data_IF_786965630642
#
_entry.id   IF_786965630642
#
_cell.length_a   1.000
_cell.length_b   1.000
_cell.length_c   1.000
_cell.angle_alpha   90.00
_cell.angle_beta   90.00
_cell.angle_gamma   90.00
#
_symmetry.space_group_name_H-M   'P 1'
#
loop_
_entity.id
_entity.type
_entity.pdbx_description
1 polymer ?
#
# COMPACT_ATOMS: atom_id res chain seq x y z
N UNK A 1 -66.85 -16.30 16.36
CA UNK A 1 -65.72 -16.64 15.01
C UNK A 1 -64.68 -15.22 16.18
N UNK A 2 -63.63 -15.59 16.87
CA UNK A 2 -62.65 -14.71 16.86
C UNK A 2 -61.53 -15.71 17.35
N UNK A 3 -60.45 -15.64 16.86
CA UNK A 3 -59.07 -16.30 17.32
C UNK A 3 -58.20 -15.17 17.16
N UNK A 4 -58.05 -14.98 18.25
CA UNK A 4 -56.91 -14.08 18.96
C UNK A 4 -55.43 -15.15 19.00
N UNK A 5 -54.68 -14.33 17.62
CA UNK A 5 -53.16 -14.88 17.17
C UNK A 5 -52.65 -14.10 17.42
N UNK A 6 -51.80 -14.55 18.51
CA UNK A 6 -50.72 -13.66 19.81
C UNK A 6 -49.45 -13.85 18.72
N UNK A 7 -48.92 -12.39 17.73
CA UNK A 7 -47.84 -12.42 16.96
C UNK A 7 -46.43 -12.18 18.27
N UNK A 8 -45.90 -13.44 18.53
CA UNK A 8 -44.93 -13.29 19.40
C UNK A 8 -43.91 -12.51 18.39
N UNK A 9 -43.37 -11.71 18.33
CA UNK A 9 -42.20 -10.82 17.53
C UNK A 9 -40.54 -11.52 18.74
N UNK A 10 -40.52 -12.39 17.73
CA UNK A 10 -38.84 -12.49 18.41
C UNK A 10 -38.25 -11.03 17.66
N UNK A 11 -37.25 -9.82 18.93
CA UNK A 11 -36.17 -9.06 18.61
C UNK A 11 -35.42 -10.44 18.90
N UNK A 12 -34.37 -10.96 18.03
CA UNK A 12 -32.91 -11.56 17.77
C UNK A 12 -32.28 -10.44 17.85
N UNK A 13 -31.87 -9.70 19.19
CA UNK A 13 -30.47 -9.01 19.58
C UNK A 13 -29.56 -10.01 19.34
N UNK A 14 -29.19 -9.74 17.62
CA UNK A 14 -27.55 -9.87 17.42
C UNK A 14 -26.32 -9.36 18.35
N UNK A 15 -26.15 -10.15 19.54
CA UNK A 15 -24.86 -9.64 20.38
C UNK A 15 -23.54 -10.16 19.01
N UNK A 16 -23.32 -8.44 18.60
CA UNK A 16 -22.21 -8.73 18.25
C UNK A 16 -20.91 -9.04 19.21
N UNK A 17 -20.65 -10.36 18.95
CA UNK A 17 -19.37 -11.41 19.65
C UNK A 17 -18.19 -10.43 19.17
N UNK A 18 -17.84 -9.67 20.30
CA UNK A 18 -16.35 -9.05 20.15
C UNK A 18 -15.52 -10.08 20.54
N UNK A 19 -14.32 -10.26 19.68
CA UNK A 19 -13.60 -10.54 19.57
C UNK A 19 -12.31 -10.43 20.58
N UNK A 20 -12.04 -11.45 21.30
CA UNK A 20 -11.03 -11.20 22.25
C UNK A 20 -9.96 -11.80 22.05
N UNK A 21 -8.67 -11.16 21.73
CA UNK A 21 -7.62 -11.53 21.38
C UNK A 21 -6.90 -11.52 22.55
N UNK A 22 -6.24 -12.56 23.19
CA UNK A 22 -5.11 -12.74 24.26
C UNK A 22 -3.78 -12.38 23.90
N UNK A 23 -3.22 -11.89 24.23
CA UNK A 23 -1.89 -11.35 23.40
C UNK A 23 -0.53 -11.57 24.72
N UNK A 24 0.41 -11.77 24.89
CA UNK A 24 1.50 -11.71 26.10
C UNK A 24 2.73 -11.23 25.18
N UNK A 25 3.16 -9.76 26.15
CA UNK A 25 4.34 -9.60 25.95
C UNK A 25 5.53 -10.15 27.04
N UNK A 26 6.39 -10.37 25.87
CA UNK A 26 7.63 -11.20 26.73
C UNK A 26 7.84 -10.09 27.88
N UNK A 27 9.09 -10.29 29.01
CA UNK A 27 9.37 -9.71 30.36
C UNK A 27 10.88 -8.73 29.73
N UNK A 28 11.63 -9.36 29.14
CA UNK A 28 12.88 -9.20 28.30
C UNK A 28 12.76 -8.17 26.80
N UNK A 29 11.47 -7.67 26.69
CA UNK A 29 10.91 -6.55 25.72
C UNK A 29 11.82 -5.05 26.51
N UNK A 30 12.14 -4.46 25.14
CA UNK A 30 12.62 -2.90 25.81
C UNK A 30 11.26 -2.30 26.06
N UNK A 31 10.94 -0.91 26.47
CA UNK A 31 9.65 -0.56 26.64
C UNK A 31 9.69 0.31 25.18
N UNK A 32 10.55 0.45 24.36
CA UNK A 32 10.12 0.99 22.68
C UNK A 32 9.13 0.00 22.14
N UNK A 33 9.60 -1.68 22.23
CA UNK A 33 9.10 -2.21 21.91
C UNK A 33 7.60 -2.31 22.29
N UNK A 34 7.24 -2.71 23.17
CA UNK A 34 6.18 -2.79 24.00
C UNK A 34 5.53 -1.81 23.76
N UNK A 35 5.91 -0.35 24.00
CA UNK A 35 4.56 1.22 23.47
C UNK A 35 4.41 1.09 21.94
N UNK A 36 5.42 0.37 20.85
CA UNK A 36 4.73 0.38 19.77
C UNK A 36 3.55 -0.65 19.63
N UNK A 37 3.59 -1.79 19.92
CA UNK A 37 2.80 -2.76 19.71
C UNK A 37 1.41 -2.24 20.83
N UNK A 38 1.59 -1.74 21.74
CA UNK A 38 0.32 -1.72 22.69
C UNK A 38 -0.47 -0.06 21.55
N UNK A 39 0.41 0.90 21.51
CA UNK A 39 -0.27 1.38 20.11
C UNK A 39 -1.10 0.91 18.64
N UNK A 40 -0.07 0.15 18.47
CA UNK A 40 -1.10 -0.25 17.40
C UNK A 40 -2.27 -0.95 17.74
N UNK A 41 -2.02 -1.65 18.92
CA UNK A 41 -3.67 -2.84 19.45
C UNK A 41 -4.12 -1.17 19.69
N UNK A 42 -4.24 -0.66 20.59
CA UNK A 42 -5.46 0.52 20.59
C UNK A 42 -5.59 0.91 19.50
N UNK A 43 -5.30 1.42 18.27
CA UNK A 43 -5.81 2.08 17.44
C UNK A 43 -6.30 0.85 16.79
N UNK A 44 -5.96 -0.42 16.42
CA UNK A 44 -6.96 -1.92 16.18
C UNK A 44 -8.00 -1.81 17.05
N UNK A 45 -8.27 -1.39 17.95
CA UNK A 45 -9.33 -1.70 19.13
C UNK A 45 -10.36 -0.76 18.48
N UNK A 46 -9.93 1.09 18.45
CA UNK A 46 -10.66 2.04 18.18
C UNK A 46 -11.29 1.84 16.52
N UNK A 47 -10.31 1.09 15.69
CA UNK A 47 -11.20 0.88 14.07
C UNK A 47 -11.52 -0.20 13.92
N UNK A 48 -11.43 -1.37 14.82
CA UNK A 48 -11.90 -2.59 14.36
C UNK A 48 -13.36 -2.96 15.84
N UNK A 49 -13.82 -4.35 15.86
CA UNK A 49 -14.58 -4.95 16.92
C UNK A 49 -13.42 -6.19 17.74
N UNK A 50 -12.44 -5.42 17.44
CA UNK A 50 -11.35 -6.84 18.24
C UNK A 50 -11.08 -5.81 19.59
N UNK A 51 -10.71 -6.76 20.52
CA UNK A 51 -10.70 -6.36 21.74
C UNK A 51 -8.87 -7.09 22.25
N UNK A 52 -7.91 -6.38 22.84
CA UNK A 52 -6.80 -7.20 22.68
C UNK A 52 -6.72 -7.11 24.36
N UNK A 53 -6.03 -8.22 25.14
CA UNK A 53 -6.21 -8.45 26.61
C UNK A 53 -5.30 -9.06 26.89
N UNK A 54 -4.28 -8.53 27.58
CA UNK A 54 -2.51 -9.40 27.94
C UNK A 54 -3.16 -10.14 28.62
N UNK A 55 -2.52 -11.61 28.27
CA UNK A 55 -2.72 -13.01 29.03
C UNK A 55 -1.12 -13.37 29.72
N UNK A 56 -1.04 -14.78 30.43
CA UNK A 56 0.12 -15.46 30.29
C UNK A 56 0.10 -16.10 29.09
N UNK A 57 1.71 -16.53 28.76
CA UNK A 57 2.20 -17.06 27.79
C UNK A 57 1.51 -17.88 27.09
N UNK A 58 1.35 -19.01 28.35
CA UNK A 58 0.30 -20.48 27.89
C UNK A 58 -1.14 -20.00 27.40
N UNK A 59 -1.86 -18.92 27.45
CA UNK A 59 -2.92 -18.53 27.09
C UNK A 59 -3.53 -17.61 26.07
N UNK A 60 -1.89 -17.12 25.33
CA UNK A 60 -2.16 -16.12 24.78
C UNK A 60 -1.57 -16.61 23.47
N UNK A 61 -2.72 -16.10 22.41
CA UNK A 61 -2.66 -16.44 20.77
C UNK A 61 -1.45 -15.70 20.38
N UNK A 62 -1.03 -14.44 20.41
CA UNK A 62 0.26 -14.18 19.77
C UNK A 62 1.20 -13.43 21.01
N UNK A 63 2.33 -14.38 20.89
CA UNK A 63 3.41 -13.98 21.99
C UNK A 63 4.52 -12.94 21.21
N UNK A 64 5.12 -11.38 21.78
CA UNK A 64 5.64 -10.48 21.37
C UNK A 64 7.45 -10.75 22.31
N UNK A 65 7.76 -11.34 21.22
CA UNK A 65 9.57 -10.63 21.77
C UNK A 65 10.72 -9.81 21.32
N UNK A 66 11.75 -9.04 21.99
CA UNK A 66 12.52 -8.51 21.22
C UNK A 66 13.26 -9.64 20.20
N UNK A 67 13.68 -8.75 19.23
CA UNK A 67 15.32 -10.67 18.53
C UNK A 67 16.08 -9.34 17.65
N UNK A 68 16.61 -9.90 16.96
CA UNK A 68 17.85 -8.91 16.20
C UNK A 68 16.80 -8.73 14.92
N UNK A 69 15.90 -9.60 14.76
CA UNK A 69 14.87 -8.84 12.95
C UNK A 69 13.13 -8.86 13.46
N UNK A 70 13.06 -8.74 12.62
CA UNK A 70 11.11 -7.98 12.61
C UNK A 70 10.46 -9.35 11.71
N UNK A 71 9.86 -9.97 12.89
CA UNK A 71 9.70 -11.02 11.75
C UNK A 71 8.29 -11.61 12.56
N UNK A 72 7.42 -12.46 11.78
CA UNK A 72 6.06 -13.10 12.04
C UNK A 72 6.22 -14.47 12.30
N UNK A 73 6.23 -15.15 12.74
CA UNK A 73 6.61 -16.60 13.16
C UNK A 73 5.24 -17.78 13.29
N UNK A 74 4.99 -17.89 12.47
CA UNK A 74 3.53 -18.46 11.80
C UNK A 74 3.36 -19.84 13.41
N UNK A 75 4.55 -20.71 13.44
CA UNK A 75 4.31 -21.99 14.30
C UNK A 75 3.96 -21.76 15.35
N UNK A 76 4.62 -21.14 16.07
CA UNK A 76 4.53 -20.79 17.39
C UNK A 76 3.64 -19.30 17.79
N UNK A 77 2.93 -18.37 16.77
CA UNK A 77 2.33 -17.60 16.84
C UNK A 77 3.28 -16.14 17.72
N UNK A 78 4.66 -16.17 16.89
CA UNK A 78 5.64 -15.16 18.16
C UNK A 78 5.82 -13.92 16.80
N UNK A 79 5.63 -12.68 17.44
CA UNK A 79 6.06 -11.77 16.17
C UNK A 79 7.35 -11.54 17.33
N UNK A 80 8.47 -11.09 16.77
CA UNK A 80 9.66 -10.79 16.72
C UNK A 80 9.83 -9.12 16.23
N UNK A 81 10.43 -8.50 16.99
CA UNK A 81 10.86 -7.17 17.22
C UNK A 81 12.36 -6.61 17.18
N UNK A 82 12.82 -5.76 16.59
CA UNK A 82 13.93 -5.19 16.70
C UNK A 82 13.75 -3.52 16.29
N UNK A 83 14.81 -2.51 17.30
CA UNK A 83 14.45 -1.60 17.18
C UNK A 83 14.92 -0.77 15.73
N UNK A 84 15.73 -1.86 15.31
CA UNK A 84 16.77 -1.11 13.97
C UNK A 84 14.95 -0.69 12.61
N UNK A 85 14.57 -2.20 13.03
CA UNK A 85 13.21 -1.90 11.92
C UNK A 85 11.84 -1.48 12.42
N UNK A 86 12.15 -0.47 13.53
CA UNK A 86 10.69 -0.47 13.98
C UNK A 86 10.42 0.76 13.60
N UNK A 87 9.39 1.02 12.79
CA UNK A 87 8.68 2.17 12.46
C UNK A 87 6.87 1.74 12.68
N UNK A 88 6.44 2.89 12.72
CA UNK A 88 4.86 2.93 13.15
C UNK A 88 4.30 1.87 11.94
N UNK A 89 4.63 1.62 10.64
CA UNK A 89 4.12 0.87 9.74
C UNK A 89 4.26 -0.21 9.64
N UNK A 90 5.75 -0.70 10.07
CA UNK A 90 6.58 -1.54 10.11
C UNK A 90 5.77 -2.84 11.44
N UNK A 91 5.41 -2.23 12.34
CA UNK A 91 4.93 -2.49 13.63
C UNK A 91 3.42 -2.49 13.10
N UNK A 92 2.26 -1.73 12.50
CA UNK A 92 0.95 -2.13 12.03
C UNK A 92 1.12 -3.35 11.71
N UNK A 93 1.78 -3.34 10.38
CA UNK A 93 1.99 -4.72 9.29
C UNK A 93 2.32 -6.07 10.18
N UNK A 94 3.34 -5.84 10.96
CA UNK A 94 3.69 -7.23 11.72
C UNK A 94 2.64 -7.94 12.26
N UNK A 95 2.03 -6.92 13.18
CA UNK A 95 0.60 -7.08 14.16
C UNK A 95 0.17 -6.98 13.19
N UNK A 96 -0.48 -6.88 12.30
CA UNK A 96 -1.79 -7.64 11.02
C UNK A 96 -1.30 -8.63 10.72
N UNK A 97 -0.02 -9.07 10.02
CA UNK A 97 -0.18 -10.24 10.00
C UNK A 97 0.40 -11.10 11.16
N UNK A 98 -0.18 -11.38 12.15
CA UNK A 98 0.08 -12.03 13.46
C UNK A 98 -1.51 -12.41 13.33
N UNK A 99 -2.38 -11.22 12.82
CA UNK A 99 -3.62 -11.07 12.67
C UNK A 99 -4.18 -11.86 11.42
N UNK A 100 -2.52 -12.73 10.90
CA UNK A 100 -3.68 -13.04 9.69
C UNK A 100 -4.11 -12.35 8.23
N UNK A 101 -3.36 -11.35 8.72
CA UNK A 101 -3.92 -9.78 7.22
C UNK A 101 -1.90 -9.52 6.91
N UNK A 102 -2.03 -10.37 5.83
CA UNK A 102 -1.02 -9.77 5.18
C UNK A 102 -1.45 -8.82 3.84
N UNK A 103 -1.23 -7.69 4.54
CA UNK A 103 -2.06 -6.20 3.46
C UNK A 103 -1.40 -5.64 4.12
N UNK A 104 -0.75 -4.46 3.05
CA UNK A 104 -0.43 -3.08 3.89
C UNK A 104 -1.26 -2.10 4.50
N UNK A 105 -0.25 -1.22 5.36
CA UNK A 105 -0.95 -0.48 6.81
C UNK A 105 -2.75 -0.48 6.15
N UNK A 106 -2.14 0.54 5.23
CA UNK A 106 -4.07 0.99 4.78
C UNK A 106 -5.02 -0.04 4.53
N UNK A 107 -4.56 -1.15 4.87
CA UNK A 107 -6.05 -2.50 4.18
C UNK A 107 -6.06 -3.10 5.67
N UNK A 108 -5.59 -3.06 6.11
CA UNK A 108 -5.62 -4.10 7.18
C UNK A 108 -6.62 -4.36 8.42
N UNK A 109 -7.07 -3.06 8.70
CA UNK A 109 -8.17 -2.25 9.27
C UNK A 109 -9.40 -3.04 9.03
N UNK A 110 -9.70 -2.86 7.76
CA UNK A 110 -10.90 -3.65 6.50
C UNK A 110 -10.71 -5.37 7.01
N UNK A 111 -9.73 -5.66 6.29
CA UNK A 111 -9.82 -6.79 6.29
C UNK A 111 -9.88 -7.63 7.68
N UNK A 112 -9.55 -7.18 9.33
CA UNK A 112 -9.96 -7.10 9.90
C UNK A 112 -11.39 -7.16 10.76
N UNK A 113 -12.03 -5.96 9.91
CA UNK A 113 -13.07 -6.07 10.13
C UNK A 113 -14.39 -7.02 9.23
N UNK A 114 -13.58 -7.31 8.41
CA UNK A 114 -14.45 -8.20 7.34
C UNK A 114 -14.39 -9.34 7.79
N UNK A 115 -13.07 -10.02 8.48
CA UNK A 115 -13.06 -11.31 8.83
C UNK A 115 -14.01 -11.79 9.96
N UNK A 116 -13.85 -10.80 11.16
CA UNK A 116 -14.33 -10.67 12.62
C UNK A 116 -15.59 -10.20 12.36
N UNK A 117 -16.09 -10.09 11.07
CA UNK A 117 -17.60 -9.27 11.31
C UNK A 117 -18.08 -8.51 11.68
N UNK A 118 -17.14 -6.83 12.38
CA UNK A 118 -17.38 -6.08 12.31
C UNK A 118 -18.45 -4.35 12.26
N UNK A 119 -19.59 -5.65 12.10
CA UNK A 119 -20.97 -4.73 11.29
C UNK A 119 -21.42 -3.11 11.81
N UNK A 120 -20.49 -2.88 13.34
CA UNK A 120 -20.61 -1.54 13.59
C UNK A 120 -19.07 -0.93 13.34
N UNK A 121 -18.78 -1.17 12.48
CA UNK A 121 -17.76 -0.67 11.99
C UNK A 121 -17.37 -0.56 10.27
N UNK A 122 -16.72 -0.15 9.28
CA UNK A 122 -16.54 0.59 8.22
C UNK A 122 -15.64 -0.54 7.48
N UNK A 123 -16.43 -1.53 6.66
CA UNK A 123 -16.37 -2.43 5.60
C UNK A 123 -16.03 -2.01 4.14
N UNK A 124 -16.66 -1.05 4.28
CA UNK A 124 -16.41 -0.41 2.48
C UNK A 124 -14.59 -0.57 2.31
N UNK A 125 -14.68 -0.49 0.98
CA UNK A 125 -13.02 -0.39 0.44
C UNK A 125 -13.11 0.82 -0.13
N UNK A 126 -11.73 1.86 -0.20
CA UNK A 126 -11.83 2.71 -0.71
C UNK A 126 -10.55 2.47 -2.45
N UNK A 127 -10.96 2.45 -2.92
CA UNK A 127 -9.62 1.96 -4.52
C UNK A 127 -8.81 3.33 -4.47
N UNK A 128 -7.52 3.21 -4.96
CA UNK A 128 -6.59 3.98 -5.78
C UNK A 128 -6.18 4.91 -4.67
N UNK A 129 -5.61 4.63 -3.95
CA UNK A 129 -5.63 5.49 -2.47
C UNK A 129 -6.44 6.75 -1.61
N UNK A 130 -8.01 6.04 -2.04
CA UNK A 130 -8.80 6.81 -1.03
C UNK A 130 -8.59 6.20 0.46
N UNK A 131 -9.17 7.03 0.99
CA UNK A 131 -9.51 7.11 2.81
C UNK A 131 -10.70 6.92 3.18
N UNK A 132 -11.16 5.89 4.36
CA UNK A 132 -12.03 5.71 4.52
C UNK A 132 -12.63 7.09 5.61
N UNK A 133 -13.44 7.33 5.58
CA UNK A 133 -14.35 8.85 5.87
C UNK A 133 -15.44 8.02 6.52
N UNK A 134 -15.19 8.25 8.06
CA UNK A 134 -16.23 7.94 8.76
C UNK A 134 -17.33 9.10 9.96
N UNK A 135 -18.00 8.90 9.77
CA UNK A 135 -19.07 10.48 9.72
C UNK A 135 -19.55 9.87 10.87
N UNK A 136 -19.91 10.62 12.08
CA UNK A 136 -20.28 10.70 13.14
C UNK A 136 -21.25 9.72 13.76
N UNK A 137 -22.32 9.41 12.61
CA UNK A 137 -23.45 8.61 12.66
C UNK A 137 -23.26 7.47 12.20
N UNK A 138 -21.72 7.09 12.27
CA UNK A 138 -21.18 5.78 11.85
C UNK A 138 -21.31 5.00 10.30
N UNK A 139 -21.74 6.12 9.47
CA UNK A 139 -21.76 5.74 8.06
C UNK A 139 -20.11 5.75 7.56
N UNK A 140 -20.10 4.99 6.81
CA UNK A 140 -18.46 4.75 5.85
C UNK A 140 -18.80 5.47 4.67
N UNK A 141 -17.41 6.44 4.35
CA UNK A 141 -17.63 6.88 3.14
C UNK A 141 -16.23 6.81 2.40
N UNK A 142 -15.80 6.93 1.18
CA UNK A 142 -14.39 6.89 0.66
C UNK A 142 -14.34 8.73 0.21
N UNK A 143 -13.38 9.27 1.09
CA UNK A 143 -12.58 10.29 0.52
C UNK A 143 -11.80 10.39 -0.45
N UNK A 144 -11.56 10.67 -1.79
CA UNK A 144 -11.30 10.21 -2.57
C UNK A 144 -10.09 11.15 -3.45
N UNK A 145 -8.72 11.11 -3.36
CA UNK A 145 -7.88 11.93 -3.88
C UNK A 145 -8.21 12.00 -5.11
N UNK A 146 -7.20 13.44 -5.56
CA UNK A 146 -7.29 14.30 -6.44
C UNK A 146 -7.33 13.56 -7.55
N UNK A 147 -8.07 13.81 -8.76
CA UNK A 147 -8.86 13.75 -10.12
C UNK A 147 -9.39 12.03 -10.19
N UNK A 148 -9.87 11.79 -8.70
CA UNK A 148 -10.68 10.48 -9.20
C UNK A 148 -12.15 10.65 -7.91
N UNK A 149 -13.04 9.69 -8.04
CA UNK A 149 -14.78 10.17 -7.92
C UNK A 149 -15.36 8.78 -8.03
N UNK A 150 -16.18 8.59 -7.19
CA UNK A 150 -17.11 7.49 -7.27
C UNK A 150 -17.04 6.78 -5.73
N UNK A 151 -18.23 5.81 -5.69
CA UNK A 151 -18.16 5.78 -3.84
C UNK A 151 -17.18 4.93 -3.36
N UNK A 152 -16.59 4.54 -4.06
CA UNK A 152 -15.20 3.79 -3.67
C UNK A 152 -13.72 4.59 -4.69
N UNK A 153 -13.67 5.74 -5.11
CA UNK A 153 -12.62 6.05 -5.75
C UNK A 153 -12.05 5.39 -7.25
N UNK A 154 -13.30 4.81 -7.88
CA UNK A 154 -13.10 3.89 -8.56
C UNK A 154 -12.96 4.49 -10.25
N UNK A 155 -13.48 5.88 -10.50
CA UNK A 155 -13.65 6.79 -11.57
C UNK A 155 -12.82 7.67 -11.70
N UNK A 156 -12.39 8.05 -12.51
CA UNK A 156 -11.81 9.15 -13.11
C UNK A 156 -12.89 10.51 -13.19
N UNK A 157 -12.19 11.18 -12.25
CA UNK A 157 -13.31 12.15 -12.36
C UNK A 157 -13.65 13.06 -13.71
N UNK A 158 -12.57 13.47 -14.48
CA UNK A 158 -12.58 14.23 -15.82
C UNK A 158 -13.15 13.37 -16.83
N UNK A 159 -12.90 12.06 -16.78
CA UNK A 159 -13.14 11.05 -17.92
C UNK A 159 -13.86 11.42 -18.98
N UNK A 160 -15.15 12.62 -19.00
CA UNK A 160 -16.26 12.72 -20.09
C UNK A 160 -15.56 13.96 -20.78
N UNK A 161 -13.92 14.75 -20.30
CA UNK A 161 -13.10 15.50 -20.91
C UNK A 161 -12.11 15.03 -21.44
N UNK A 162 -11.97 13.90 -21.65
CA UNK A 162 -10.78 13.54 -22.40
C UNK A 162 -10.97 14.03 -23.88
N UNK A 163 -9.33 14.21 -24.45
CA UNK A 163 -9.44 14.35 -25.47
C UNK A 163 -8.48 13.45 -26.49
N UNK A 164 -8.56 12.15 -26.09
CA UNK A 164 -7.20 11.19 -26.60
C UNK A 164 -8.01 9.85 -26.24
N UNK A 165 -7.92 8.99 -26.93
CA UNK A 165 -8.73 7.71 -26.79
C UNK A 165 -7.38 6.52 -25.94
N UNK A 166 -6.48 7.22 -25.60
CA UNK A 166 -5.46 6.24 -25.05
C UNK A 166 -5.64 6.75 -23.65
N UNK A 167 -6.53 7.27 -23.12
CA UNK A 167 -6.62 8.32 -21.51
C UNK A 167 -7.51 7.19 -20.81
N UNK A 168 -6.56 6.73 -19.17
CA UNK A 168 -8.20 5.90 -19.02
C UNK A 168 -7.03 5.06 -17.81
N UNK A 169 -7.55 4.38 -16.92
CA UNK A 169 -7.24 3.14 -15.95
C UNK A 169 -6.49 2.15 -16.77
N UNK A 170 -4.90 2.07 -16.28
CA UNK A 170 -3.97 1.14 -16.99
C UNK A 170 -3.77 0.37 -16.10
N UNK A 171 -4.20 -0.98 -16.13
CA UNK A 171 -4.03 -2.42 -15.75
C UNK A 171 -2.64 -3.16 -15.53
N UNK A 172 -1.58 -2.57 -14.66
CA UNK A 172 -0.11 -3.26 -15.12
C UNK A 172 -0.31 -4.40 -14.08
N UNK A 173 -1.08 -5.02 -13.53
CA UNK A 173 -1.24 -6.25 -13.61
C UNK A 173 -1.28 -7.73 -14.45
N UNK A 174 -1.35 -6.80 -15.29
CA UNK A 174 -1.35 -8.06 -16.97
C UNK A 174 -0.50 -7.90 -17.42
N UNK A 175 0.90 -7.12 -17.07
CA UNK A 175 2.12 -6.99 -17.60
C UNK A 175 3.28 -5.82 -16.79
N UNK A 176 3.97 -6.63 -15.65
CA UNK A 176 5.02 -6.60 -15.03
C UNK A 176 5.88 -5.24 -15.57
N UNK A 177 5.43 -4.68 -16.54
CA UNK A 177 6.43 -3.19 -17.34
C UNK A 177 5.23 -2.75 -18.28
N UNK A 178 5.37 -1.59 -18.50
CA UNK A 178 4.60 -1.39 -20.12
C UNK A 178 5.13 0.34 -20.26
N UNK A 179 4.05 0.86 -21.21
CA UNK A 179 4.19 2.28 -21.32
C UNK A 179 2.51 2.92 -21.57
N UNK A 180 2.75 4.03 -21.35
CA UNK A 180 1.38 4.81 -21.76
C UNK A 180 1.79 6.23 -22.48
N UNK A 181 1.15 6.38 -23.71
CA UNK A 181 1.72 7.96 -24.14
C UNK A 181 0.22 8.54 -25.13
N UNK A 182 -0.09 9.31 -25.56
CA UNK A 182 -1.01 9.69 -26.55
C UNK A 182 -1.37 8.47 -27.53
N UNK A 183 -2.56 8.69 -27.83
CA UNK A 183 -3.05 7.67 -29.11
C UNK A 183 -2.16 8.34 -30.25
N UNK A 184 -1.75 9.75 -30.46
CA UNK A 184 -1.31 10.22 -31.67
C UNK A 184 0.22 10.06 -31.47
N UNK A 185 1.01 9.47 -30.53
CA UNK A 185 2.59 9.61 -30.53
C UNK A 185 2.91 8.73 -31.42
N UNK A 186 4.06 9.28 -31.88
CA UNK A 186 5.02 9.80 -32.03
C UNK A 186 4.82 10.82 -32.35
N UNK A 187 3.51 11.30 -33.24
CA UNK A 187 2.90 12.32 -34.03
C UNK A 187 2.96 13.69 -32.94
N UNK A 188 2.45 14.82 -33.87
CA UNK A 188 2.10 15.89 -33.10
C UNK A 188 0.81 15.62 -32.50
N UNK A 189 0.57 15.71 -31.12
CA UNK A 189 -1.02 15.98 -30.69
C UNK A 189 -1.58 17.17 -31.10
N UNK A 190 -3.14 17.13 -30.67
CA UNK A 190 -4.12 18.09 -30.97
C UNK A 190 -3.93 19.49 -30.04
N UNK A 191 -3.92 20.91 -30.49
CA UNK A 191 -3.65 21.82 -29.83
C UNK A 191 -4.11 21.96 -28.32
N UNK A 192 -5.42 21.38 -28.19
CA UNK A 192 -6.25 21.17 -27.29
C UNK A 192 -6.35 19.72 -26.96
N UNK A 193 -5.24 19.28 -25.68
CA UNK A 193 -4.72 17.90 -25.00
C UNK A 193 -5.65 17.70 -23.05
N UNK A 194 -6.42 16.91 -23.44
CA UNK A 194 -6.56 16.39 -21.84
C UNK A 194 -6.56 15.62 -21.75
N UNK A 195 -6.24 14.58 -20.75
CA UNK A 195 -5.65 13.42 -20.74
C UNK A 195 -5.06 12.59 -18.88
N UNK A 196 -5.78 11.99 -18.48
CA UNK A 196 -5.21 11.06 -17.75
C UNK A 196 -4.71 9.44 -17.60
N UNK A 197 -4.08 9.46 -17.09
CA UNK A 197 -3.65 7.80 -17.04
C UNK A 197 -3.34 7.38 -15.42
N UNK A 198 -4.50 6.75 -14.93
CA UNK A 198 -4.07 5.89 -13.78
C UNK A 198 -3.37 4.48 -13.76
N UNK A 199 -2.19 4.42 -13.77
CA UNK A 199 -1.92 3.07 -13.96
C UNK A 199 -1.84 2.71 -12.56
N UNK A 200 -2.53 1.24 -12.36
CA UNK A 200 -2.81 0.10 -11.42
C UNK A 200 -2.43 -0.70 -11.31
N UNK A 201 -2.47 -1.58 -10.33
CA UNK A 201 -1.51 -2.86 -10.03
C UNK A 201 -2.98 -3.52 -8.60
N UNK A 202 -3.21 -4.70 -8.87
CA UNK A 202 -3.89 -5.57 -7.79
C UNK A 202 -3.19 -5.91 -7.16
N UNK A 203 -1.77 -6.35 -7.41
CA UNK A 203 -1.14 -6.48 -5.63
C UNK A 203 -0.80 -5.50 -4.84
N UNK A 204 -1.27 -5.74 -3.91
CA UNK A 204 -1.39 -4.28 -2.83
C UNK A 204 0.08 -4.18 -2.40
N UNK A 205 1.02 -5.09 -2.43
CA UNK A 205 2.47 -4.89 -2.00
C UNK A 205 3.68 -4.04 -3.06
N UNK A 206 2.69 -4.16 -4.26
CA UNK A 206 3.33 -3.79 -5.23
C UNK A 206 3.07 -2.32 -5.44
N UNK A 207 4.36 -1.39 -5.93
CA UNK A 207 4.93 -0.18 -6.33
C UNK A 207 5.03 -0.17 -7.55
N UNK A 208 4.74 1.10 -8.31
CA UNK A 208 4.93 1.76 -9.56
C UNK A 208 5.80 1.98 -9.43
N UNK A 209 6.94 1.68 -10.28
CA UNK A 209 8.14 2.82 -11.40
C UNK A 209 7.61 3.31 -12.28
N UNK A 210 7.54 4.69 -12.47
CA UNK A 210 7.34 5.30 -13.72
C UNK A 210 9.02 6.01 -14.05
N UNK A 211 8.97 5.97 -15.71
CA UNK A 211 10.23 6.99 -15.96
C UNK A 211 9.50 7.57 -17.30
N UNK A 212 9.63 8.68 -17.57
CA UNK A 212 9.50 9.72 -18.72
C UNK A 212 10.73 9.41 -19.46
N UNK A 213 11.10 8.96 -21.06
CA UNK A 213 11.37 8.86 -21.76
C UNK A 213 11.66 9.92 -22.98
N UNK A 214 10.62 10.72 -23.15
CA UNK A 214 10.16 11.43 -23.83
C UNK A 214 9.42 12.10 -23.11
N UNK A 215 9.24 13.95 -22.64
CA UNK A 215 8.37 14.61 -22.26
C UNK A 215 7.64 15.27 -23.36
N UNK A 216 7.60 15.75 -24.31
CA UNK A 216 7.09 15.92 -25.31
C UNK A 216 6.26 17.27 -24.93
N UNK A 217 6.34 18.19 -24.20
CA UNK A 217 5.47 19.49 -23.58
C UNK A 217 5.98 20.55 -24.44
N UNK A 218 5.52 21.68 -24.31
CA UNK A 218 5.46 23.19 -24.97
C UNK A 218 6.35 23.45 -24.09
N UNK A 219 7.54 24.09 -24.16
CA UNK A 219 8.60 24.72 -23.51
C UNK A 219 9.06 25.94 -24.38
N UNK A 220 8.31 26.32 -25.53
CA UNK A 220 8.62 27.65 -26.29
C UNK A 220 8.85 28.85 -24.99
N UNK A 221 9.32 30.10 -25.07
CA UNK A 221 9.70 30.68 -24.85
C UNK A 221 9.56 30.41 -22.83
N UNK A 222 9.47 29.33 -22.20
CA UNK A 222 10.10 29.12 -20.84
C UNK A 222 11.29 29.72 -20.22
N UNK A 223 11.89 30.02 -19.39
CA UNK A 223 12.99 30.28 -18.71
C UNK A 223 13.64 29.18 -17.99
N UNK A 224 14.62 28.66 -17.57
CA UNK A 224 15.05 27.68 -17.66
C UNK A 224 14.54 27.61 -15.27
N UNK A 225 14.01 26.87 -14.93
CA UNK A 225 13.75 26.16 -13.85
C UNK A 225 12.53 26.85 -13.89
N UNK A 226 11.47 27.47 -14.76
CA UNK A 226 10.26 27.03 -15.00
C UNK A 226 9.40 26.36 -15.38
N UNK A 227 7.91 26.05 -14.87
CA UNK A 227 7.42 25.07 -15.45
C UNK A 227 7.12 25.06 -17.07
N UNK A 228 6.45 24.38 -17.70
CA UNK A 228 6.14 24.09 -18.80
C UNK A 228 4.87 24.87 -19.19
N UNK A 229 4.55 25.40 -20.54
CA UNK A 229 3.33 26.15 -21.09
C UNK A 229 2.05 24.90 -21.24
N UNK A 230 2.31 23.80 -21.01
CA UNK A 230 1.49 22.66 -20.70
C UNK A 230 1.78 22.27 -19.51
N UNK A 231 0.93 21.70 -19.09
CA UNK A 231 1.09 21.00 -17.72
C UNK A 231 1.11 19.80 -17.32
N UNK A 232 2.58 18.98 -16.92
CA UNK A 232 1.96 17.65 -16.46
C UNK A 232 2.11 17.70 -15.05
N UNK A 233 1.40 16.77 -14.70
CA UNK A 233 0.87 16.38 -13.01
C UNK A 233 0.78 15.08 -12.46
N UNK A 234 2.07 14.63 -11.75
CA UNK A 234 1.69 12.99 -11.06
C UNK A 234 1.49 13.15 -9.74
N UNK A 235 0.86 12.36 -9.47
CA UNK A 235 0.02 12.58 -7.87
C UNK A 235 0.15 10.76 -7.53
N UNK A 236 0.40 10.62 -5.97
CA UNK A 236 0.67 9.67 -5.54
C UNK A 236 2.41 8.86 -5.46
N UNK A 237 3.09 9.82 -5.45
CA UNK A 237 4.50 9.29 -5.57
C UNK A 237 5.28 10.04 -3.87
N UNK A 238 6.60 9.42 -3.95
CA UNK A 238 7.11 9.64 -2.56
C UNK A 238 7.53 11.19 -2.49
N UNK A 239 7.85 11.90 -3.78
CA UNK A 239 8.50 13.13 -3.90
C UNK A 239 7.19 14.56 -3.79
N UNK A 240 5.62 14.34 -3.63
CA UNK A 240 4.77 15.25 -4.10
C UNK A 240 4.93 16.39 -5.08
N UNK A 241 5.78 16.04 -6.01
CA UNK A 241 6.26 16.90 -7.23
C UNK A 241 4.63 17.34 -8.60
N UNK A 242 4.25 18.25 -7.71
CA UNK A 242 2.84 18.78 -7.95
C UNK A 242 3.13 18.80 -9.75
N UNK A 243 4.17 19.90 -10.63
CA UNK A 243 4.27 19.62 -11.44
C UNK A 243 5.32 19.69 -12.27
N UNK A 244 5.87 19.60 -13.50
CA UNK A 244 6.94 18.65 -14.13
C UNK A 244 7.25 19.94 -15.01
N UNK A 245 8.87 20.33 -14.56
CA UNK A 245 9.41 21.58 -15.51
C UNK A 245 9.77 21.06 -16.85
N UNK A 246 9.94 22.64 -17.64
CA UNK A 246 10.22 21.92 -19.56
C UNK A 246 11.85 21.77 -19.35
N UNK A 247 12.56 22.40 -18.17
CA UNK A 247 13.77 22.90 -18.77
C UNK A 247 14.98 21.87 -18.55
N UNK A 248 15.43 21.22 -19.71
CA UNK A 248 16.81 20.77 -19.70
C UNK A 248 17.20 19.80 -19.40
N UNK A 249 16.23 18.60 -19.02
CA UNK A 249 16.24 17.05 -19.18
C UNK A 249 16.87 16.38 -20.16
N UNK A 250 18.37 17.23 -20.67
CA UNK A 250 18.92 17.22 -21.59
C UNK A 250 19.81 15.73 -21.30
N UNK A 251 20.17 14.99 -20.05
CA UNK A 251 20.59 13.96 -19.84
C UNK A 251 19.80 12.92 -18.36
N UNK A 252 18.66 13.68 -17.87
CA UNK A 252 18.20 13.95 -16.78
C UNK A 252 17.05 13.16 -16.55
N UNK A 253 16.49 11.90 -16.53
CA UNK A 253 15.52 10.54 -16.77
C UNK A 253 14.61 11.53 -15.92
N UNK A 254 13.37 11.47 -16.15
CA UNK A 254 11.87 11.63 -14.59
C UNK A 254 12.10 10.42 -14.51
N UNK A 255 11.68 10.49 -13.06
CA UNK A 255 11.52 8.72 -12.33
C UNK A 255 10.67 9.44 -11.18
N UNK A 256 9.25 8.43 -10.91
CA UNK A 256 8.85 8.32 -10.22
C UNK A 256 8.47 6.92 -9.62
N UNK A 257 8.31 7.21 -8.05
CA UNK A 257 8.45 6.20 -7.37
C UNK A 257 6.98 6.31 -6.73
N UNK A 258 6.43 5.09 -6.83
CA UNK A 258 4.70 5.50 -6.44
C UNK A 258 4.46 4.97 -4.76
N UNK A 259 3.96 5.15 -4.05
CA UNK A 259 4.01 5.30 -2.42
C UNK A 259 2.97 4.12 -2.57
N UNK A 260 2.20 3.39 -3.27
CA UNK A 260 1.82 2.03 -3.55
C UNK A 260 1.57 1.52 -4.43
N UNK A 261 0.44 0.86 -4.84
CA UNK A 261 0.07 0.41 -5.84
C UNK A 261 -0.81 0.93 -7.04
N UNK A 262 -0.75 2.13 -6.72
CA UNK A 262 -1.11 3.46 -8.29
C UNK A 262 -0.60 4.22 -8.38
N UNK A 263 -0.38 5.01 -9.62
CA UNK A 263 0.02 6.33 -9.78
C UNK A 263 -0.85 6.80 -10.93
N UNK A 264 -0.87 8.09 -10.63
CA UNK A 264 -1.57 9.48 -11.31
C UNK A 264 -0.84 10.13 -12.37
N UNK A 265 -1.57 10.19 -13.34
CA UNK A 265 -0.88 11.34 -14.40
C UNK A 265 -1.51 12.02 -14.79
N UNK A 266 -1.58 13.16 -15.26
CA UNK A 266 -2.85 14.22 -16.22
C UNK A 266 -1.50 15.13 -16.64
N UNK A 267 -1.94 15.24 -17.85
CA UNK A 267 -1.47 16.07 -18.76
C UNK A 267 -2.64 17.21 -19.22
N UNK A 268 -2.08 18.33 -19.55
CA UNK A 268 -2.83 19.30 -19.71
C UNK A 268 -2.31 20.49 -20.95
N UNK A 269 -2.26 20.39 -22.24
CA UNK A 269 -1.69 21.29 -23.02
C UNK A 269 -2.03 22.37 -23.43
N UNK A 270 -1.11 23.44 -23.47
CA UNK A 270 -1.69 24.79 -23.74
C UNK A 270 -2.38 25.14 -25.26
N UNK A 271 -3.35 25.32 -24.94
CA UNK A 271 -4.69 25.37 -26.87
C UNK A 271 -4.17 26.85 -27.40
N UNK A 272 -3.35 27.52 -27.27
CA UNK A 272 -2.77 28.23 -28.02
C UNK A 272 -1.24 28.15 -28.39
N UNK A 273 -0.45 27.43 -28.24
CA UNK A 273 0.40 27.16 -28.86
C UNK A 273 0.45 26.93 -30.43
N UNK A 274 1.91 27.26 -30.99
CA UNK A 274 1.41 27.70 -32.38
C UNK A 274 2.49 26.65 -33.31
N UNK A 275 2.95 25.73 -32.28
CA UNK A 275 4.10 24.81 -32.00
C UNK A 275 3.37 23.12 -32.28
N UNK A 276 4.11 22.24 -32.68
CA UNK A 276 3.19 20.39 -32.78
C UNK A 276 4.08 19.91 -31.38
N UNK A 277 3.37 19.45 -30.48
CA UNK A 277 4.77 18.68 -29.50
C UNK A 277 3.93 17.29 -29.53
N UNK A 278 4.90 16.08 -29.21
CA UNK A 278 4.20 15.02 -29.59
C UNK A 278 3.31 14.35 -27.89
N UNK A 279 3.52 15.23 -26.62
CA UNK A 279 2.95 14.47 -25.68
C UNK A 279 4.05 13.57 -24.76
N UNK A 280 4.21 12.81 -23.85
CA UNK A 280 4.77 12.63 -23.00
C UNK A 280 4.84 10.79 -23.47
N UNK A 281 5.89 10.57 -23.30
CA UNK A 281 6.05 8.85 -23.61
C UNK A 281 6.61 8.16 -22.11
N UNK A 282 6.15 7.70 -21.72
CA UNK A 282 6.37 7.41 -19.97
C UNK A 282 6.29 5.38 -19.83
N UNK A 283 7.61 5.15 -19.77
CA UNK A 283 7.16 3.80 -19.26
C UNK A 283 7.37 3.51 -18.19
N UNK A 284 6.61 2.80 -17.96
CA UNK A 284 6.60 1.58 -16.20
C UNK A 284 6.45 0.95 -16.10
N UNK A 285 7.32 -0.28 -14.43
CA UNK A 285 7.31 -1.13 -14.15
C UNK A 285 6.70 -1.16 -12.78
N UNK A 286 6.13 -2.79 -12.30
CA UNK A 286 5.59 -2.94 -11.31
C UNK A 286 7.13 -3.57 -10.06
N UNK A 287 7.00 -3.24 -9.45
CA UNK A 287 8.20 -3.66 -8.13
C UNK A 287 7.40 -4.39 -6.75
N UNK A 288 7.58 -5.41 -6.53
CA UNK A 288 6.50 -6.01 -5.22
C UNK A 288 7.85 -5.28 -4.23
N UNK A 289 7.47 -4.75 -2.98
CA UNK A 289 7.98 -4.29 -1.83
C UNK A 289 7.96 -5.00 -1.11
N UNK A 290 9.54 -5.73 -0.90
CA UNK A 290 9.28 -6.45 0.30
C UNK A 290 9.66 -5.90 1.40
N UNK A 291 8.59 -6.32 2.23
CA UNK A 291 8.54 -5.72 3.66
C UNK A 291 9.55 -5.92 4.34
N UNK A 292 9.93 -4.61 5.58
CA UNK A 292 11.22 -5.21 6.50
C UNK A 292 10.24 -6.52 7.59
N UNK A 293 8.94 -7.07 7.38
CA UNK A 293 8.88 -8.36 7.98
C UNK A 293 9.05 -9.05 7.27
N UNK A 294 9.60 -10.09 7.63
CA UNK A 294 9.71 -11.50 7.09
C UNK A 294 8.58 -12.53 7.85
N UNK A 295 8.32 -13.53 7.03
CA UNK A 295 7.45 -14.66 7.13
C UNK A 295 8.15 -16.15 7.51
N UNK A 296 8.64 -16.85 8.08
CA UNK A 296 9.46 -17.75 8.79
C UNK A 296 7.98 -19.22 8.45
N UNK A 297 8.15 -19.94 7.39
CA UNK A 297 7.31 -21.10 7.99
C UNK A 297 8.34 -22.06 7.79
N UNK A 298 8.31 -23.35 8.68
CA UNK A 298 9.49 -24.78 8.47
C UNK A 298 9.98 -24.74 7.78
N UNK A 299 11.38 -24.72 7.91
CA UNK A 299 12.87 -25.07 7.28
C UNK A 299 13.52 -24.25 7.18
N UNK A 300 13.32 -23.08 7.48
CA UNK A 300 14.85 -21.48 7.88
C UNK A 300 15.04 -21.83 9.54
N UNK A 301 15.64 -23.21 10.00
CA UNK A 301 16.45 -22.96 10.79
C UNK A 301 17.70 -22.31 10.83
N UNK A 302 17.39 -20.67 11.80
CA UNK A 302 18.70 -20.16 11.62
C UNK A 302 20.26 -20.92 11.31
N UNK A 303 20.84 -20.69 10.58
CA UNK A 303 22.28 -21.29 10.70
C UNK A 303 22.88 -20.95 11.72
N UNK A 304 22.60 -22.19 12.68
CA UNK A 304 23.61 -21.69 14.01
C UNK A 304 25.08 -21.94 13.48
N UNK A 305 25.82 -20.50 13.82
CA UNK A 305 27.46 -20.95 13.64
C UNK A 305 28.06 -21.74 14.36
N UNK A 306 28.01 -23.07 13.76
CA UNK A 306 28.86 -24.09 14.46
C UNK A 306 30.17 -23.26 13.78
N UNK A 307 31.25 -23.02 14.96
CA UNK A 307 32.81 -22.39 14.81
C UNK A 307 33.47 -24.42 14.43
N UNK A 308 33.65 -24.03 13.20
CA UNK A 308 34.99 -24.93 12.82
C UNK A 308 36.13 -24.50 13.74
N UNK A 309 36.52 -25.86 13.84
CA UNK A 309 37.50 -26.13 15.08
C UNK A 309 38.36 -27.12 14.10
N UNK A 310 39.01 -26.29 13.29
CA UNK A 310 40.08 -27.10 12.47
C UNK A 310 40.79 -27.81 13.11
N UNK A 311 40.97 -28.54 13.94
CA UNK A 311 42.08 -30.12 13.79
C UNK A 311 43.10 -30.13 13.28
N UNK A 312 44.19 -29.44 13.34
CA UNK A 312 44.81 -30.28 12.70
C UNK A 312 45.40 -31.27 13.39
N UNK A 313 45.61 -32.27 12.61
CA UNK A 313 45.94 -33.89 13.84
C UNK A 313 46.43 -34.65 12.76
N UNK A 314 47.89 -35.19 12.64
CA UNK A 314 49.15 -35.25 12.07
C UNK A 314 48.77 -36.20 11.69
N UNK A 315 49.00 -37.27 10.10
CA UNK A 315 48.94 -38.17 9.88
C UNK A 315 50.42 -37.83 9.87
N UNK A 316 50.96 -38.94 10.95
CA UNK A 316 52.59 -39.72 10.84
C UNK A 316 52.05 -41.02 11.18
N UNK A 317 52.36 -42.13 10.29
CA UNK A 317 52.91 -43.15 10.39
C UNK A 317 51.78 -44.47 10.80
N UNK A 318 51.55 -45.10 9.64
CA UNK A 318 51.84 -46.55 9.32
C UNK A 318 51.68 -47.74 8.81
N UNK A 319 52.50 -48.37 7.93
CA UNK A 319 52.09 -49.56 7.33
C UNK A 319 51.54 -49.74 6.20
N UNK A 320 52.94 -50.60 5.39
CA UNK A 320 52.46 -51.05 3.71
C UNK A 320 52.10 -50.29 2.25
#
# INVERSE_FOLDING_TARGET
>A
MLRIVSSLLLLTAFVSANSVIPYFLHTDNEATVNECVEKVLEDLMQSTCLFFRQSSQEEARITILQSTNCAWQQDNNTVHLNEECMNEDVCFEIVGRALEVNQPRAHIVRHLNVNHNCTEKCLTECLHGGQIDEAADGSCSCKCPYGLKGERCEILDKQNVFTDTSCGIVDASKTESGQVSLSTYPEGRPKSTFCQWLITTSDPWSVIDAEVEKLGLDNIDVSPGMPCNDIMTVHGTENNEKQINCVDHNNQTLKFHSTGNTLFIELRSNPFSENTFTGPLITYRTRKVQTGVRTYSEGMSASSSTLIISSMLMVLFKYF
#
